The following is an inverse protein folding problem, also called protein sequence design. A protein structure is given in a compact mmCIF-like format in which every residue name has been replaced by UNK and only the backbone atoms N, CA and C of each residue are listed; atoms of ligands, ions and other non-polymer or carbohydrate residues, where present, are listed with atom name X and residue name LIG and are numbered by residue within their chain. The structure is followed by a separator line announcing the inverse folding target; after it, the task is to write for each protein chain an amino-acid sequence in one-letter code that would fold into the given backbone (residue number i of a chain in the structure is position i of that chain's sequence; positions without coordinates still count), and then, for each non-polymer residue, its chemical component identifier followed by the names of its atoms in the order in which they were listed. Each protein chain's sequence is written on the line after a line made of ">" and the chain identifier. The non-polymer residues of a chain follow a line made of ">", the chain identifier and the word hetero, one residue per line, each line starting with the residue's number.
data_IF_605481778853
#
_entry.id   IF_605481778853
#
_cell.length_a   1.000
_cell.length_b   1.000
_cell.length_c   1.000
_cell.angle_alpha   90.00
_cell.angle_beta   90.00
_cell.angle_gamma   90.00
#
_symmetry.space_group_name_H-M   'P 1'
#
loop_
_entity.id
_entity.type
_entity.pdbx_description
1 polymer ?
#
# COMPACT_ATOMS: atom_id res chain seq x y z
N UNK A 1 47.73 -13.32 -75.65
CA UNK A 1 48.51 -12.66 -74.25
C UNK A 1 49.27 -11.24 -75.36
N UNK A 2 48.28 -9.65 -75.40
CA UNK A 2 49.09 -9.10 -75.58
C UNK A 2 48.00 -8.00 -75.82
N UNK A 3 46.65 -7.38 -75.24
CA UNK A 3 45.95 -6.39 -75.52
C UNK A 3 45.56 -5.49 -74.06
N UNK A 4 46.11 -5.82 -72.73
CA UNK A 4 45.73 -4.94 -71.71
C UNK A 4 46.70 -3.85 -71.49
N UNK A 5 48.04 -4.16 -71.91
CA UNK A 5 48.89 -2.87 -71.66
C UNK A 5 48.64 -1.89 -72.09
N UNK A 6 48.42 -1.50 -73.29
CA UNK A 6 48.19 -0.35 -74.12
C UNK A 6 47.18 0.98 -73.98
N UNK A 7 46.33 -0.13 -73.10
CA UNK A 7 45.04 0.71 -72.93
C UNK A 7 45.49 2.10 -71.42
N UNK A 8 45.81 1.38 -70.45
CA UNK A 8 46.12 2.31 -69.65
C UNK A 8 47.24 3.59 -69.74
N UNK A 9 47.64 3.79 -71.04
CA UNK A 9 48.33 4.98 -71.25
C UNK A 9 47.67 6.27 -71.71
N UNK A 10 47.21 5.91 -72.16
CA UNK A 10 45.92 7.27 -72.54
C UNK A 10 44.94 7.86 -71.58
N UNK A 11 44.79 7.31 -70.72
CA UNK A 11 43.82 8.13 -69.09
C UNK A 11 44.36 9.54 -69.23
N UNK A 12 43.45 10.58 -69.43
CA UNK A 12 44.18 11.57 -69.21
C UNK A 12 44.07 11.81 -67.35
N UNK A 13 45.40 12.92 -67.29
CA UNK A 13 45.24 12.81 -65.66
C UNK A 13 43.77 13.23 -64.81
N UNK A 14 43.34 14.28 -65.06
CA UNK A 14 42.31 14.43 -64.82
C UNK A 14 41.29 13.58 -64.52
N UNK A 15 41.38 11.81 -65.28
CA UNK A 15 40.33 11.11 -64.87
C UNK A 15 41.39 10.03 -63.82
N UNK A 16 42.25 9.91 -63.79
CA UNK A 16 42.94 9.14 -62.56
C UNK A 16 42.90 10.01 -60.94
N UNK A 17 43.00 11.53 -61.09
CA UNK A 17 42.11 12.20 -59.93
C UNK A 17 41.01 11.89 -59.06
N UNK A 18 39.91 12.04 -60.38
CA UNK A 18 38.73 11.78 -60.31
C UNK A 18 38.95 10.00 -59.36
N UNK A 19 39.27 9.29 -59.67
CA UNK A 19 39.08 7.72 -59.37
C UNK A 19 39.42 7.57 -57.69
N UNK A 20 40.69 8.57 -57.71
CA UNK A 20 41.56 8.53 -56.18
C UNK A 20 40.51 8.91 -55.80
N UNK A 21 39.96 10.35 -56.04
CA UNK A 21 39.36 11.53 -55.27
C UNK A 21 37.90 10.58 -54.99
N UNK A 22 37.27 9.40 -55.71
CA UNK A 22 36.19 8.83 -55.68
C UNK A 22 36.69 8.01 -54.34
N UNK A 23 37.66 6.90 -54.92
CA UNK A 23 38.19 6.11 -53.65
C UNK A 23 38.08 6.36 -52.23
N UNK A 24 39.03 7.38 -52.04
CA UNK A 24 39.10 8.24 -51.06
C UNK A 24 37.91 8.56 -49.83
N UNK A 25 36.77 9.06 -50.69
CA UNK A 25 35.46 9.27 -50.13
C UNK A 25 34.61 7.81 -49.70
N UNK A 26 34.69 7.27 -50.87
CA UNK A 26 34.18 5.82 -50.44
C UNK A 26 34.86 5.08 -49.42
N UNK A 27 36.13 5.69 -49.03
CA UNK A 27 36.79 4.55 -47.51
C UNK A 27 36.63 5.67 -46.07
N UNK A 28 36.27 7.08 -46.68
CA UNK A 28 35.85 7.94 -45.34
C UNK A 28 34.16 7.58 -44.89
N UNK A 29 33.64 7.59 -46.08
CA UNK A 29 32.52 7.53 -45.60
C UNK A 29 32.16 5.97 -44.97
N UNK A 30 32.80 4.94 -45.61
CA UNK A 30 32.97 3.63 -44.95
C UNK A 30 33.36 3.83 -43.29
N UNK A 31 34.48 4.51 -43.11
CA UNK A 31 35.43 4.85 -41.67
C UNK A 31 34.52 5.56 -40.95
N UNK A 32 34.02 6.49 -41.24
CA UNK A 32 32.84 7.70 -40.47
C UNK A 32 31.13 6.44 -39.92
N UNK A 33 31.05 5.61 -40.96
CA UNK A 33 29.79 5.06 -41.02
C UNK A 33 29.86 3.53 -39.65
N UNK A 34 31.30 3.41 -39.75
CA UNK A 34 31.64 2.04 -38.91
C UNK A 34 31.86 2.88 -37.48
N UNK A 35 32.56 3.75 -37.52
CA UNK A 35 32.69 4.95 -36.30
C UNK A 35 31.48 5.32 -35.78
N UNK A 36 30.41 5.90 -36.10
CA UNK A 36 29.44 6.15 -35.71
C UNK A 36 28.33 5.15 -35.49
N UNK A 37 28.43 4.56 -36.18
CA UNK A 37 27.80 2.18 -35.67
C UNK A 37 28.64 2.23 -34.73
N UNK A 38 29.83 1.98 -34.45
CA UNK A 38 30.33 1.81 -32.93
C UNK A 38 29.81 2.72 -31.68
N UNK A 39 29.39 3.84 -31.45
CA UNK A 39 29.45 4.77 -31.05
C UNK A 39 27.70 4.66 -30.83
N UNK A 40 27.17 4.23 -31.14
CA UNK A 40 25.60 3.85 -30.85
C UNK A 40 25.27 2.71 -30.46
N UNK A 41 26.15 1.44 -30.73
CA UNK A 41 26.25 0.12 -29.76
C UNK A 41 27.12 0.57 -28.20
N UNK A 42 27.24 1.63 -27.62
CA UNK A 42 28.30 2.33 -26.66
C UNK A 42 27.30 2.76 -25.63
N UNK A 43 26.13 3.31 -25.88
CA UNK A 43 24.93 4.22 -24.82
C UNK A 43 24.74 2.73 -24.30
N UNK A 44 25.48 3.04 -23.09
CA UNK A 44 24.69 2.16 -21.48
C UNK A 44 23.62 3.33 -21.65
N UNK A 45 22.28 2.87 -21.91
CA UNK A 45 21.18 3.78 -21.36
C UNK A 45 21.13 3.62 -19.60
N UNK A 46 21.44 4.73 -18.84
CA UNK A 46 21.05 4.82 -17.98
C UNK A 46 19.74 4.17 -17.14
N UNK A 47 19.79 3.54 -16.35
CA UNK A 47 18.46 2.27 -15.79
C UNK A 47 17.34 3.43 -15.70
N UNK A 48 16.44 3.32 -16.12
CA UNK A 48 14.99 4.00 -15.33
C UNK A 48 15.04 3.73 -14.22
N UNK A 49 14.78 4.69 -13.16
CA UNK A 49 14.31 4.42 -11.84
C UNK A 49 12.82 5.40 -11.64
N UNK A 50 12.33 4.58 -11.21
CA UNK A 50 11.01 4.66 -10.43
C UNK A 50 10.70 4.86 -8.87
N UNK A 51 9.95 5.67 -8.39
CA UNK A 51 10.29 5.43 -7.07
C UNK A 51 8.76 5.85 -6.49
N UNK A 52 7.81 4.79 -6.34
CA UNK A 52 6.17 4.44 -5.76
C UNK A 52 6.61 4.67 -4.47
N UNK A 53 5.55 5.57 -3.86
CA UNK A 53 5.01 5.71 -2.10
C UNK A 53 3.93 4.89 -2.20
N UNK A 54 3.68 4.20 -1.12
CA UNK A 54 2.32 3.96 -0.51
C UNK A 54 2.46 4.11 0.41
N UNK A 55 1.33 3.99 1.28
CA UNK A 55 0.69 4.67 2.58
C UNK A 55 0.21 3.71 3.08
N UNK A 56 -0.11 3.00 4.42
CA UNK A 56 -0.80 2.30 5.07
C UNK A 56 -1.19 2.43 6.62
N UNK A 57 -2.95 1.94 6.74
CA UNK A 57 -2.92 2.84 8.54
C UNK A 57 -3.99 1.99 8.58
N UNK A 58 -4.28 1.63 10.14
CA UNK A 58 -4.81 0.42 11.00
C UNK A 58 -6.11 1.14 10.71
N UNK A 59 -6.98 0.73 11.89
CA UNK A 59 -8.56 0.19 11.49
C UNK A 59 -9.29 1.95 11.87
N UNK A 60 -10.17 1.93 10.17
CA UNK A 60 -10.92 3.00 10.16
C UNK A 60 -12.81 2.52 10.54
N UNK A 61 -12.84 2.76 11.94
CA UNK A 61 -14.18 2.52 11.60
C UNK A 61 -15.09 3.91 12.12
N UNK A 62 -15.55 4.43 11.00
CA UNK A 62 -16.43 5.63 10.30
C UNK A 62 -17.69 5.06 10.69
N UNK A 63 -18.11 5.25 11.84
CA UNK A 63 -19.38 5.49 12.45
C UNK A 63 -19.42 5.08 14.03
N UNK A 64 -20.58 4.13 14.49
CA UNK A 64 -20.80 3.95 15.72
C UNK A 64 -22.22 3.11 16.10
N UNK A 65 -22.18 1.96 17.23
CA UNK A 65 -22.46 1.24 17.80
C UNK A 65 -24.29 2.11 18.50
N UNK A 66 -25.45 1.86 18.61
CA UNK A 66 -26.12 2.89 19.37
C UNK A 66 -25.67 2.36 20.58
N UNK A 67 -24.90 1.86 21.15
CA UNK A 67 -24.58 1.35 23.05
C UNK A 67 -23.63 2.20 23.27
N UNK A 68 -23.03 3.25 22.11
CA UNK A 68 -22.36 4.10 22.81
C UNK A 68 -23.41 5.19 23.04
N UNK A 69 -22.74 6.10 24.09
CA UNK A 69 -23.11 8.09 23.84
C UNK A 69 -23.14 8.59 22.91
N UNK A 70 -24.59 8.71 22.53
CA UNK A 70 -24.03 9.61 20.82
C UNK A 70 -23.71 10.75 21.25
N UNK A 71 -24.18 11.65 21.99
CA UNK A 71 -23.20 13.15 22.14
C UNK A 71 -21.08 13.00 22.29
N UNK A 72 -21.06 12.18 22.51
CA UNK A 72 -19.40 11.68 22.46
C UNK A 72 -18.85 10.91 20.73
N UNK A 73 -20.06 10.46 20.48
CA UNK A 73 -19.69 9.32 19.37
C UNK A 73 -19.33 10.59 17.98
N UNK A 74 -18.42 9.51 17.27
CA UNK A 74 -17.81 9.77 15.92
C UNK A 74 -18.98 10.82 15.08
N UNK A 75 -20.39 10.26 14.86
CA UNK A 75 -21.45 11.26 14.10
C UNK A 75 -21.29 12.63 15.15
N UNK A 76 -22.14 12.43 16.15
CA UNK A 76 -21.88 13.67 16.69
C UNK A 76 -21.10 14.74 16.70
N UNK A 77 -19.32 14.29 16.48
CA UNK A 77 -18.26 14.60 16.24
C UNK A 77 -18.45 15.71 14.52
N UNK A 78 -19.12 14.72 13.57
CA UNK A 78 -19.43 15.10 12.28
C UNK A 78 -20.57 16.07 12.50
N UNK A 79 -21.68 15.65 13.10
CA UNK A 79 -22.48 16.93 13.21
C UNK A 79 -21.51 18.08 13.65
N UNK A 80 -21.26 18.11 15.20
CA UNK A 80 -20.68 19.30 15.80
C UNK A 80 -19.59 20.31 14.75
N UNK A 81 -18.67 19.25 13.92
CA UNK A 81 -17.97 20.28 12.80
C UNK A 81 -18.32 21.09 11.82
N UNK A 82 -19.89 20.63 11.55
CA UNK A 82 -20.87 21.63 10.16
C UNK A 82 -21.27 20.24 9.11
N UNK A 83 -21.13 18.82 9.40
CA UNK A 83 -21.09 18.37 8.54
C UNK A 83 -19.60 18.25 7.71
N UNK A 84 -18.88 18.80 8.19
CA UNK A 84 -17.30 18.77 7.72
C UNK A 84 -16.70 17.15 7.29
N UNK A 85 -16.84 16.49 6.12
CA UNK A 85 -16.07 15.31 6.11
C UNK A 85 -14.63 15.49 5.93
N UNK A 86 -14.03 16.86 5.94
CA UNK A 86 -12.72 16.81 5.96
C UNK A 86 -12.06 17.00 7.20
N UNK A 87 -12.97 16.96 8.29
CA UNK A 87 -12.48 17.07 9.52
C UNK A 87 -11.92 16.22 10.29
N UNK A 88 -12.33 14.59 10.11
CA UNK A 88 -11.15 13.40 10.46
C UNK A 88 -9.70 13.41 10.13
N UNK A 89 -9.57 13.89 9.16
CA UNK A 89 -8.60 13.48 8.23
C UNK A 89 -7.65 14.62 8.40
N UNK A 90 -7.76 16.02 8.90
CA UNK A 90 -7.20 17.08 8.71
C UNK A 90 -6.29 17.27 9.12
N UNK A 91 -5.20 16.64 9.80
CA UNK A 91 -3.78 16.56 10.45
C UNK A 91 -3.18 15.92 9.74
N UNK A 92 -3.82 14.42 8.99
CA UNK A 92 -3.13 13.54 8.08
C UNK A 92 -3.14 13.73 6.88
N UNK A 93 -4.69 14.20 5.88
CA UNK A 93 -4.87 14.16 4.67
C UNK A 93 -3.21 14.68 3.70
N UNK A 94 -2.49 15.41 3.77
CA UNK A 94 -1.92 15.79 3.19
C UNK A 94 -0.45 14.77 3.20
N UNK A 95 -0.51 13.60 4.41
CA UNK A 95 0.37 12.69 3.96
C UNK A 95 0.18 11.48 2.62
N UNK A 96 -1.44 11.70 2.86
CA UNK A 96 -1.89 10.65 1.64
C UNK A 96 -2.07 11.67 0.36
N UNK A 97 -2.47 12.46 0.03
CA UNK A 97 -2.24 13.67 -1.08
C UNK A 97 -1.16 13.39 -1.42
N UNK A 98 -0.23 13.29 -0.98
CA UNK A 98 1.93 13.51 -1.23
C UNK A 98 1.94 11.90 -1.33
N UNK A 99 1.04 10.63 -1.20
CA UNK A 99 2.08 9.22 -1.84
C UNK A 99 1.04 9.03 -2.91
N UNK A 100 1.56 7.85 -4.08
CA UNK A 100 0.76 7.75 -5.28
C UNK A 100 -0.11 6.30 -4.70
N UNK A 101 -0.05 5.77 -3.63
CA UNK A 101 -1.95 5.10 -3.06
C UNK A 101 -1.77 4.81 -1.78
N UNK A 102 -2.63 4.43 -1.04
CA UNK A 102 -3.32 4.96 0.24
C UNK A 102 -4.04 3.66 0.44
N UNK A 103 -3.81 2.05 1.24
CA UNK A 103 -4.71 1.35 1.84
C UNK A 103 -5.29 1.32 3.10
N UNK A 104 -6.37 1.05 3.34
CA UNK A 104 -6.74 1.26 4.73
C UNK A 104 -7.65 0.18 5.03
N UNK A 105 -8.08 0.10 6.63
CA UNK A 105 -9.21 -1.01 7.12
C UNK A 105 -10.42 -0.11 7.36
N UNK A 106 -11.32 -0.78 6.51
CA UNK A 106 -12.65 0.13 6.70
C UNK A 106 -13.84 -0.97 7.58
N UNK A 107 -13.23 -0.39 8.63
CA UNK A 107 -13.78 -1.41 9.74
C UNK A 107 -15.32 -0.99 10.44
N UNK A 108 -16.39 -0.48 9.54
CA UNK A 108 -17.47 -0.51 9.30
C UNK A 108 -18.28 -0.61 8.08
N UNK A 109 -19.89 -0.51 8.46
CA UNK A 109 -20.78 -0.65 7.34
C UNK A 109 -21.16 0.81 6.93
N UNK A 110 -20.93 0.91 5.51
CA UNK A 110 -21.76 2.27 5.29
C UNK A 110 -23.18 1.96 4.98
N UNK A 111 -23.96 2.11 5.59
CA UNK A 111 -25.74 1.63 5.41
C UNK A 111 -26.55 2.49 6.27
N UNK A 112 -27.67 2.46 5.71
CA UNK A 112 -29.24 3.13 5.95
C UNK A 112 -29.90 2.12 6.61
N UNK A 113 -29.52 0.59 6.86
CA UNK A 113 -29.96 -0.58 7.23
C UNK A 113 -30.21 0.03 8.76
N UNK A 114 -32.01 -0.75 9.05
CA UNK A 114 -31.62 -0.67 11.01
C UNK A 114 -31.66 -1.65 11.54
N UNK A 115 -31.50 -3.13 10.46
CA UNK A 115 -31.26 -4.48 10.93
C UNK A 115 -30.09 -5.06 11.32
N UNK A 116 -29.66 -5.00 12.85
CA UNK A 116 -28.64 -5.39 12.99
C UNK A 116 -28.48 -6.80 13.17
N UNK A 117 -27.21 -7.58 12.42
CA UNK A 117 -27.27 -8.64 12.36
C UNK A 117 -26.66 -9.35 13.60
N UNK A 118 -27.21 -10.23 13.96
CA UNK A 118 -27.32 -11.05 15.51
C UNK A 118 -25.63 -11.65 15.50
N UNK A 119 -25.19 -11.37 16.61
CA UNK A 119 -23.10 -11.95 16.70
C UNK A 119 -23.86 -12.34 18.35
N UNK A 120 -22.45 -13.59 18.28
CA UNK A 120 -22.55 -14.39 19.68
C UNK A 120 -21.63 -13.79 20.54
N UNK A 121 -21.62 -14.17 21.87
CA UNK A 121 -20.62 -13.74 22.99
C UNK A 121 -21.61 -12.57 24.08
N UNK A 122 -20.97 -12.24 25.24
CA UNK A 122 -21.07 -11.25 26.11
C UNK A 122 -21.12 -9.79 25.47
N UNK A 123 -20.28 -9.42 25.05
CA UNK A 123 -19.77 -8.13 24.15
C UNK A 123 -19.44 -8.12 22.80
N UNK A 124 -20.80 -7.27 22.42
CA UNK A 124 -20.10 -7.19 20.67
C UNK A 124 -20.68 -5.77 20.27
N UNK A 125 -20.74 -5.43 19.39
CA UNK A 125 -20.66 -4.16 18.70
C UNK A 125 -21.07 -4.32 17.18
N UNK A 126 -22.14 -3.49 16.59
CA UNK A 126 -22.53 -3.40 15.23
C UNK A 126 -22.43 -1.72 14.48
N UNK A 127 -21.11 -1.67 14.39
CA UNK A 127 -20.78 -0.58 13.85
C UNK A 127 -21.74 -0.53 12.35
N UNK A 128 -22.04 1.05 12.07
CA UNK A 128 -22.52 1.77 10.91
C UNK A 128 -22.39 3.10 10.91
N UNK A 129 -22.13 3.87 9.35
CA UNK A 129 -22.04 5.03 9.26
C UNK A 129 -22.82 4.93 8.17
N UNK A 130 -23.78 6.62 8.19
CA UNK A 130 -23.97 7.07 6.70
C UNK A 130 -23.20 6.32 5.16
N UNK A 131 -24.41 6.06 4.46
CA UNK A 131 -23.62 6.37 3.33
C UNK A 131 -22.64 7.44 2.40
N UNK A 132 -23.07 8.38 3.23
CA UNK A 132 -22.31 9.88 3.17
C UNK A 132 -20.71 9.64 3.41
N UNK A 133 -20.91 8.92 4.59
CA UNK A 133 -19.41 8.80 5.23
C UNK A 133 -18.37 8.22 3.95
N UNK A 134 -18.44 7.68 3.21
CA UNK A 134 -17.43 7.73 2.03
C UNK A 134 -16.18 8.83 1.42
N UNK A 135 -17.22 10.10 1.96
CA UNK A 135 -16.69 11.32 1.70
C UNK A 135 -15.66 11.70 2.75
N UNK A 136 -15.36 11.08 3.27
CA UNK A 136 -13.99 11.29 4.75
C UNK A 136 -13.23 10.33 3.83
N UNK A 137 -13.07 9.21 3.25
CA UNK A 137 -12.74 8.32 2.67
C UNK A 137 -11.58 9.64 1.39
N UNK A 138 -12.70 9.82 0.28
CA UNK A 138 -12.66 10.63 -0.50
C UNK A 138 -11.59 11.91 -0.21
N UNK A 139 -12.10 12.64 0.68
CA UNK A 139 -11.82 13.68 0.87
C UNK A 139 -10.16 13.68 1.86
N UNK A 140 -9.95 12.56 2.44
CA UNK A 140 -8.63 12.10 2.98
C UNK A 140 -7.83 11.85 2.19
N UNK A 141 -8.12 11.69 0.90
CA UNK A 141 -7.31 11.43 -0.10
C UNK A 141 -6.78 9.76 0.18
N UNK A 142 -7.86 8.81 0.06
CA UNK A 142 -8.04 7.23 0.28
C UNK A 142 -8.09 6.27 -1.07
N UNK A 143 -7.52 5.84 -1.20
CA UNK A 143 -7.95 5.41 -2.75
C UNK A 143 -8.25 4.17 -2.49
N UNK A 144 -8.08 3.12 -1.64
CA UNK A 144 -8.19 1.78 -1.66
C UNK A 144 -8.31 1.46 -0.02
N UNK A 145 -9.62 0.48 0.20
CA UNK A 145 -9.71 0.32 1.95
C UNK A 145 -9.95 -1.59 1.82
N UNK A 146 -9.39 -2.24 2.38
CA UNK A 146 -10.42 -3.89 2.93
C UNK A 146 -11.21 -3.42 3.59
N UNK A 147 -12.11 -4.53 3.25
CA UNK A 147 -13.30 -5.05 3.92
C UNK A 147 -13.43 -5.89 4.70
N UNK A 148 -12.55 -6.96 4.68
CA UNK A 148 -12.39 -8.36 5.47
C UNK A 148 -12.22 -8.09 6.75
N UNK A 149 -13.42 -7.69 7.36
CA UNK A 149 -12.82 -7.60 9.06
C UNK A 149 -14.60 -8.05 9.44
N UNK A 150 -14.40 -8.29 10.84
CA UNK A 150 -15.52 -8.81 11.90
C UNK A 150 -16.77 -7.73 11.74
N UNK A 151 -16.27 -6.33 11.10
CA UNK A 151 -17.80 -5.81 11.01
C UNK A 151 -17.83 -5.22 10.29
N UNK A 152 -17.82 -5.99 8.63
CA UNK A 152 -18.56 -5.67 7.36
C UNK A 152 -19.92 -6.38 7.05
N UNK A 153 -20.18 -7.47 8.18
CA UNK A 153 -21.70 -7.58 7.98
C UNK A 153 -22.36 -7.03 9.39
N UNK A 154 -22.25 -6.55 10.09
CA UNK A 154 -22.63 -6.01 11.22
C UNK A 154 -24.70 -5.59 11.21
N UNK A 155 -24.79 -5.35 9.44
CA UNK A 155 -26.25 -4.68 9.38
C UNK A 155 -26.48 -6.08 7.61
N UNK A 156 -25.77 -6.99 8.14
CA UNK A 156 -25.86 -8.02 7.42
C UNK A 156 -25.78 -8.17 6.08
N UNK A 157 -26.24 -8.69 4.94
CA UNK A 157 -26.43 -8.83 3.22
C UNK A 157 -26.08 -7.57 2.84
N UNK A 158 -27.22 -6.26 3.46
CA UNK A 158 -27.69 -5.16 3.20
C UNK A 158 -26.64 -4.42 3.13
N UNK A 159 -26.40 -4.79 4.20
CA UNK A 159 -24.82 -3.33 5.13
C UNK A 159 -23.64 -3.56 4.06
N UNK A 160 -23.30 -4.77 3.83
CA UNK A 160 -21.97 -5.01 2.75
C UNK A 160 -22.53 -4.84 1.66
N UNK A 161 -23.51 -4.97 0.92
CA UNK A 161 -23.99 -4.30 -0.95
C UNK A 161 -24.46 -3.23 -0.65
N UNK A 162 -24.43 -2.40 0.43
CA UNK A 162 -24.63 -1.04 0.69
C UNK A 162 -23.22 -0.32 0.36
N UNK A 163 -22.15 -0.76 1.50
CA UNK A 163 -21.18 -0.67 1.71
C UNK A 163 -19.97 -0.67 0.24
N UNK A 164 -20.09 -1.50 -0.05
CA UNK A 164 -19.53 -2.00 -1.99
C UNK A 164 -20.13 -0.79 -2.96
N UNK A 165 -21.75 -0.98 -2.82
CA UNK A 165 -22.14 -0.03 -4.22
C UNK A 165 -21.30 1.21 -3.85
N UNK A 166 -21.73 1.94 -2.63
CA UNK A 166 -21.08 3.56 -2.13
C UNK A 166 -19.86 3.52 -2.78
N UNK A 167 -19.00 2.47 -2.44
CA UNK A 167 -17.48 2.42 -2.58
C UNK A 167 -16.93 2.75 -3.97
N UNK A 168 -17.54 1.79 -4.69
CA UNK A 168 -17.51 1.75 -6.07
C UNK A 168 -18.23 2.55 -7.05
N UNK A 169 -19.02 3.70 -6.65
CA UNK A 169 -19.65 4.77 -7.01
C UNK A 169 -18.60 5.92 -6.46
N UNK A 170 -18.48 5.95 -5.75
CA UNK A 170 -17.05 6.96 -5.38
C UNK A 170 -15.77 6.86 -5.73
N UNK A 171 -15.46 5.47 -6.18
CA UNK A 171 -14.07 5.33 -6.99
C UNK A 171 -13.12 4.47 -6.19
N UNK A 172 -13.49 4.96 -5.03
CA UNK A 172 -12.53 3.43 -3.84
C UNK A 172 -12.40 2.11 -4.13
N UNK A 173 -11.16 2.00 -4.12
CA UNK A 173 -10.75 0.44 -4.88
C UNK A 173 -11.51 -0.17 -3.44
N UNK A 174 -11.41 -1.71 -3.71
CA UNK A 174 -11.62 -2.16 -2.70
C UNK A 174 -11.03 -4.09 -2.50
N UNK A 175 -10.67 -4.39 -1.60
CA UNK A 175 -10.18 -6.12 -1.53
C UNK A 175 -10.75 -6.42 -0.41
N UNK A 176 -11.13 -8.12 0.00
CA UNK A 176 -11.29 -8.48 1.05
C UNK A 176 -12.73 -9.14 0.87
N UNK A 177 -13.56 -10.23 1.20
CA UNK A 177 -14.76 -10.64 0.64
C UNK A 177 -15.07 -11.20 -0.50
N UNK A 178 -14.41 -11.78 -1.26
CA UNK A 178 -13.89 -11.72 -2.46
C UNK A 178 -13.77 -11.10 -3.55
N UNK A 179 -13.43 -9.78 -2.90
CA UNK A 179 -12.60 -8.28 -3.79
C UNK A 179 -11.20 -8.43 -3.93
N UNK A 180 -10.50 -8.29 -5.35
CA UNK A 180 -9.06 -7.88 -5.02
C UNK A 180 -9.01 -7.12 -5.83
N UNK A 181 -7.98 -5.71 -5.18
CA UNK A 181 -7.61 -4.54 -6.33
C UNK A 181 -6.09 -5.47 -7.23
N UNK A 182 -6.42 -4.60 -8.24
CA UNK A 182 -5.25 -4.93 -9.13
C UNK A 182 -4.98 -3.67 -9.68
N UNK A 183 -4.24 -2.73 -9.06
CA UNK A 183 -3.99 -1.26 -9.56
C UNK A 183 -2.49 -1.02 -10.50
N UNK A 184 -2.51 -0.44 -11.39
CA UNK A 184 -1.48 0.53 -11.88
C UNK A 184 -1.46 1.29 -11.38
N UNK A 185 0.41 1.65 -11.38
CA UNK A 185 0.42 2.95 -10.12
C UNK A 185 2.30 3.16 -10.83
N UNK A 186 2.14 4.13 -11.92
CA UNK A 186 3.10 4.90 -12.54
C UNK A 186 3.65 3.32 -13.74
N UNK A 187 2.56 3.19 -13.86
CA UNK A 187 3.55 1.33 -14.85
C UNK A 187 3.61 0.57 -14.27
N UNK A 188 3.61 0.35 -12.97
CA UNK A 188 3.81 -1.30 -12.14
C UNK A 188 2.25 -1.49 -11.54
N UNK A 189 2.31 -2.88 -11.42
CA UNK A 189 1.01 -3.29 -11.56
C UNK A 189 1.16 -3.67 -10.03
N UNK A 190 0.28 -3.07 -9.22
CA UNK A 190 -0.08 -3.62 -7.51
C UNK A 190 -0.84 -4.78 -7.34
N UNK A 191 -1.03 -5.56 -6.40
CA UNK A 191 -1.97 -6.57 -6.30
C UNK A 191 -2.39 -6.08 -4.59
N UNK A 192 -3.58 -5.80 -4.37
CA UNK A 192 -3.62 -6.00 -3.15
C UNK A 192 -4.71 -6.97 -2.54
N UNK A 193 -5.08 -8.25 -1.58
CA UNK A 193 -5.55 -8.49 -0.68
C UNK A 193 -6.03 -8.54 0.70
N UNK A 194 -7.90 -8.75 0.91
CA UNK A 194 -8.31 -8.35 2.57
C UNK A 194 -8.26 -9.84 2.77
N UNK A 195 -8.17 -10.27 4.17
CA UNK A 195 -8.28 -11.51 4.64
C UNK A 195 -8.88 -11.57 6.35
N UNK A 196 -9.99 -11.86 6.58
CA UNK A 196 -9.82 -12.44 7.87
C UNK A 196 -9.19 -13.15 8.12
N UNK A 197 -8.51 -13.50 9.32
CA UNK A 197 -6.77 -14.57 9.87
C UNK A 197 -7.59 -15.01 11.30
N UNK A 198 -8.42 -16.05 11.03
CA UNK A 198 -8.75 -16.17 13.00
C UNK A 198 -8.45 -17.69 12.86
N UNK A 199 -8.13 -18.39 12.03
CA UNK A 199 -7.79 -19.56 11.78
C UNK A 199 -6.34 -19.58 10.99
N UNK A 200 -5.56 -20.51 11.40
CA UNK A 200 -4.79 -21.31 10.49
C UNK A 200 -5.39 -22.87 9.11
N UNK A 201 -6.24 -22.05 8.76
CA UNK A 201 -7.20 -23.14 8.08
C UNK A 201 -6.80 -23.77 6.53
N UNK A 202 -6.69 -24.75 6.01
CA UNK A 202 -6.60 -24.73 4.89
C UNK A 202 -7.17 -23.92 3.94
N UNK A 203 -8.39 -23.93 4.01
CA UNK A 203 -9.37 -23.31 3.13
C UNK A 203 -8.68 -22.08 2.94
N UNK A 204 -8.50 -21.55 4.26
CA UNK A 204 -7.76 -19.86 4.05
C UNK A 204 -6.18 -19.66 3.27
N UNK A 205 -5.78 -21.06 3.77
CA UNK A 205 -4.76 -20.94 2.66
C UNK A 205 -4.67 -21.33 1.31
N UNK A 206 -5.54 -22.35 0.88
CA UNK A 206 -5.92 -22.32 -0.44
C UNK A 206 -6.61 -21.53 -0.89
N UNK A 207 -6.93 -20.07 -0.47
CA UNK A 207 -7.58 -18.80 -1.08
C UNK A 207 -6.24 -18.05 -0.78
N UNK A 208 -5.75 -17.94 -0.08
CA UNK A 208 -4.38 -16.97 -0.10
C UNK A 208 -3.48 -17.50 -1.14
N UNK A 209 -3.13 -18.59 -1.21
CA UNK A 209 -2.38 -19.00 -2.32
C UNK A 209 -2.80 -18.94 -3.99
N UNK A 210 -4.08 -19.32 -3.82
CA UNK A 210 -5.21 -19.03 -5.06
C UNK A 210 -5.23 -17.84 -5.74
N UNK A 211 -5.36 -16.96 -4.65
CA UNK A 211 -5.44 -15.06 -5.04
C UNK A 211 -4.15 -14.75 -5.37
N UNK A 212 -3.18 -14.82 -4.49
CA UNK A 212 -1.98 -14.19 -5.23
C UNK A 212 -1.45 -14.78 -6.80
N UNK A 213 -1.19 -15.95 -7.00
CA UNK A 213 -1.27 -16.59 -8.00
C UNK A 213 -2.68 -15.84 -8.98
N UNK A 214 -3.18 -15.71 -9.05
CA UNK A 214 -4.31 -15.57 -10.08
C UNK A 214 -3.79 -13.92 -10.46
N UNK A 215 -3.35 -13.20 -9.23
CA UNK A 215 -3.23 -11.63 -9.16
C UNK A 215 -1.57 -11.70 -9.70
N UNK A 216 -0.75 -12.62 -9.77
CA UNK A 216 0.72 -12.44 -10.66
C UNK A 216 0.33 -13.05 -11.90
N UNK A 217 -0.74 -14.24 -12.20
CA UNK A 217 -1.46 -14.26 -13.71
C UNK A 217 -1.68 -13.06 -14.33
N UNK A 218 -2.23 -12.40 -13.73
CA UNK A 218 -2.87 -10.89 -14.47
C UNK A 218 -1.84 -9.68 -14.73
N UNK A 219 -0.49 -9.92 -13.88
CA UNK A 219 1.01 -9.41 -14.06
C UNK A 219 1.15 -8.27 -12.80
N UNK A 220 0.31 -8.64 -11.97
CA UNK A 220 0.61 -7.79 -10.45
C UNK A 220 2.50 -8.10 -10.00
N UNK A 221 3.08 -7.20 -10.18
CA UNK A 221 4.73 -7.68 -10.21
C UNK A 221 4.78 -7.09 -8.03
N UNK A 222 3.95 -6.66 -7.58
CA UNK A 222 4.38 -6.48 -6.02
C UNK A 222 2.42 -7.21 -5.75
N UNK A 223 2.46 -7.82 -4.48
CA UNK A 223 1.13 -8.40 -4.02
C UNK A 223 1.49 -8.10 -2.31
N UNK A 224 0.45 -7.38 -1.76
CA UNK A 224 0.37 -7.32 -0.22
C UNK A 224 -1.17 -7.61 0.31
N UNK A 225 -0.97 -8.17 0.97
CA UNK A 225 -2.01 -9.20 1.75
C UNK A 225 -2.05 -7.73 3.12
N UNK A 226 -3.31 -7.26 3.05
CA UNK A 226 -4.19 -6.97 4.40
C UNK A 226 -5.30 -7.93 5.26
N UNK A 227 -4.25 -8.17 6.15
CA UNK A 227 -4.91 -9.13 7.55
C UNK A 227 -5.54 -8.66 8.60
N UNK A 228 -7.06 -8.72 8.75
CA UNK A 228 -7.94 -8.33 10.07
C UNK A 228 -7.41 -9.46 10.80
N UNK A 229 -7.23 -10.01 11.85
CA UNK A 229 -6.40 -11.09 12.72
C UNK A 229 -6.43 -10.76 14.26
N UNK A 230 -5.87 -11.82 15.27
CA UNK A 230 -5.39 -11.40 16.41
C UNK A 230 -6.58 -11.38 17.19
N UNK A 231 -5.65 -11.04 18.64
CA UNK A 231 -6.46 -10.94 20.03
C UNK A 231 -6.80 -9.51 20.37
N UNK A 232 -7.90 -8.87 20.46
CA UNK A 232 -8.07 -7.54 20.82
C UNK A 232 -6.85 -7.16 22.00
N UNK A 233 -6.48 -6.14 22.22
CA UNK A 233 -5.69 -5.86 22.86
C UNK A 233 -4.41 -6.60 23.31
N UNK A 234 -4.34 -7.40 22.60
CA UNK A 234 -2.65 -8.38 22.83
C UNK A 234 -1.45 -6.99 22.09
N UNK A 235 -0.86 -7.41 22.65
CA UNK A 235 0.99 -5.99 22.19
C UNK A 235 1.19 -7.47 21.17
N UNK A 236 1.06 -8.74 21.32
CA UNK A 236 2.17 -9.81 21.17
C UNK A 236 1.12 -10.51 19.91
N UNK A 237 1.92 -10.72 18.52
CA UNK A 237 1.07 -11.58 17.58
C UNK A 237 1.10 -12.93 18.10
N UNK A 238 -0.07 -13.38 17.71
CA UNK A 238 -0.11 -15.10 18.44
C UNK A 238 0.44 -15.93 16.94
N UNK A 239 0.24 -17.48 16.83
CA UNK A 239 0.96 -18.12 16.45
C UNK A 239 0.13 -18.34 15.26
N UNK A 240 -1.02 -17.75 14.85
CA UNK A 240 -1.91 -18.06 13.78
C UNK A 240 -1.56 -16.43 12.83
N UNK A 241 -1.29 -15.45 13.18
CA UNK A 241 -0.99 -14.46 12.79
C UNK A 241 0.25 -14.45 11.86
N UNK A 242 1.39 -15.23 13.06
CA UNK A 242 2.71 -15.45 12.07
C UNK A 242 2.75 -16.64 11.24
N UNK A 243 1.72 -17.57 11.41
CA UNK A 243 1.84 -18.32 10.19
C UNK A 243 1.11 -18.44 9.22
N UNK A 244 0.31 -17.36 9.11
CA UNK A 244 -0.35 -16.94 7.91
C UNK A 244 0.48 -15.74 7.07
N UNK A 245 0.74 -15.00 8.43
CA UNK A 245 2.03 -13.90 7.21
C UNK A 245 2.89 -14.61 6.90
N UNK A 246 3.55 -15.45 7.27
CA UNK A 246 4.92 -16.29 6.73
C UNK A 246 4.52 -16.75 5.51
N UNK A 247 3.20 -17.79 5.54
CA UNK A 247 2.92 -18.55 4.47
C UNK A 247 2.17 -17.26 3.47
N UNK A 248 2.02 -16.25 3.33
CA UNK A 248 1.50 -15.34 2.54
C UNK A 248 2.94 -15.05 1.58
N UNK A 249 4.20 -14.82 2.40
CA UNK A 249 5.18 -14.66 1.94
C UNK A 249 5.84 -15.23 1.33
N UNK A 250 5.68 -17.00 2.03
CA UNK A 250 6.23 -18.32 1.13
C UNK A 250 5.55 -18.29 0.20
N UNK A 251 4.38 -18.22 -0.65
CA UNK A 251 3.33 -17.97 -1.86
C UNK A 251 3.37 -17.09 -2.74
N UNK A 252 4.67 -15.83 -2.14
CA UNK A 252 4.49 -14.97 -3.36
C UNK A 252 4.57 -13.33 -2.95
N UNK A 253 3.64 -13.54 -1.59
CA UNK A 253 3.17 -12.09 -1.18
C UNK A 253 5.13 -11.07 -0.89
N UNK A 254 4.86 -9.81 -0.83
CA UNK A 254 5.73 -8.75 -1.15
C UNK A 254 6.27 -8.46 -0.28
N UNK A 255 5.01 -8.20 0.56
CA UNK A 255 4.54 -7.98 2.47
C UNK A 255 3.50 -7.91 3.15
N UNK A 256 3.14 -8.02 4.02
CA UNK A 256 2.13 -7.84 4.83
C UNK A 256 1.44 -7.32 5.88
N UNK A 257 0.59 -6.90 5.76
CA UNK A 257 -0.23 -5.60 6.39
C UNK A 257 -1.08 -6.18 7.75
N UNK A 258 -1.35 -5.90 8.93
CA UNK A 258 -2.33 -6.15 9.70
C UNK A 258 -3.15 -5.41 10.70
N UNK A 259 -4.25 -5.49 11.09
CA UNK A 259 -5.02 -4.84 11.93
C UNK A 259 -5.87 -5.94 12.92
N UNK A 260 -6.79 -5.21 13.72
CA UNK A 260 -7.53 -5.83 14.80
C UNK A 260 -7.50 -5.71 16.03
N UNK A 261 -6.71 -6.14 16.46
CA UNK A 261 -6.04 -6.15 18.00
C UNK A 261 -6.39 -4.41 18.44
N UNK A 262 -6.29 -3.69 17.61
CA UNK A 262 -6.73 -2.42 17.92
C UNK A 262 -5.17 -1.55 19.24
N UNK A 263 -4.53 -2.02 18.87
CA UNK A 263 -3.41 -2.06 19.87
C UNK A 263 -2.10 -2.24 18.77
N UNK A 264 -0.53 -1.26 18.63
CA UNK A 264 0.25 -1.67 17.47
C UNK A 264 0.90 -3.21 18.19
N UNK A 265 1.44 -3.67 17.42
CA UNK A 265 1.81 -4.86 17.60
C UNK A 265 2.98 -5.15 16.44
N UNK A 266 4.12 -6.03 17.01
CA UNK A 266 5.00 -5.89 16.57
C UNK A 266 5.19 -5.87 14.85
N UNK A 267 6.23 -5.70 14.28
CA UNK A 267 6.96 -5.64 13.14
C UNK A 267 7.93 -7.09 12.91
N UNK A 268 8.11 -7.59 11.69
CA UNK A 268 8.90 -8.65 11.96
C UNK A 268 9.50 -8.35 10.25
N UNK A 269 11.30 -9.24 9.58
CA UNK A 269 11.71 -9.05 8.97
C UNK A 269 11.58 -10.88 8.62
N UNK A 270 11.30 -11.06 7.63
CA UNK A 270 10.71 -12.37 7.10
C UNK A 270 11.28 -12.59 5.56
N UNK A 271 12.36 -13.17 5.83
CA UNK A 271 12.66 -13.66 4.00
C UNK A 271 12.89 -12.47 3.22
N UNK A 272 13.73 -10.90 4.40
CA UNK A 272 13.89 -9.71 3.44
C UNK A 272 12.03 -9.18 3.11
N UNK A 273 10.93 -9.53 3.77
CA UNK A 273 9.90 -8.72 3.74
C UNK A 273 8.99 -8.83 4.58
N UNK A 274 9.01 -7.13 4.67
CA UNK A 274 8.39 -6.67 5.99
C UNK A 274 6.73 -7.39 6.22
N UNK A 275 6.51 -8.21 7.75
CA UNK A 275 5.40 -8.09 8.45
C UNK A 275 5.05 -7.02 8.67
N UNK A 276 3.98 -6.49 8.73
CA UNK A 276 2.97 -5.76 10.26
C UNK A 276 2.33 -6.15 10.79
N UNK A 277 2.32 -7.03 11.88
CA UNK A 277 0.92 -7.60 12.71
C UNK A 277 0.19 -6.67 13.11
N UNK A 278 -0.27 -5.28 13.51
CA UNK A 278 -1.01 -4.73 13.69
C UNK A 278 -0.76 -2.82 13.63
N UNK A 279 -1.05 -2.76 12.95
CA UNK A 279 -1.04 -1.09 13.34
C UNK A 279 -1.79 -0.09 14.37
N UNK A 280 -2.81 -0.83 15.04
CA UNK A 280 -3.90 -0.36 16.30
C UNK A 280 -4.72 0.43 15.27
N UNK A 281 -5.73 0.88 15.73
CA UNK A 281 -6.55 2.34 15.75
C UNK A 281 -5.84 3.28 14.78
N UNK A 282 -7.00 3.70 13.94
CA UNK A 282 -6.62 5.19 12.78
C UNK A 282 -7.97 6.00 13.25
N UNK A 283 -8.84 6.33 12.48
CA UNK A 283 -9.97 7.11 12.40
C UNK A 283 -10.72 6.29 13.29
N UNK A 284 -11.23 6.40 14.51
CA UNK A 284 -11.75 5.10 15.57
C UNK A 284 -13.24 5.12 15.85
N UNK A 285 -14.10 5.44 15.29
CA UNK A 285 -15.50 5.77 15.78
C UNK A 285 -16.22 4.46 17.45
N UNK A 286 -15.50 3.78 17.25
CA UNK A 286 -15.97 2.21 17.94
C UNK A 286 -15.71 2.78 19.86
N UNK A 287 -14.94 3.34 20.07
CA UNK A 287 -14.78 4.22 21.14
C UNK A 287 -14.32 5.34 21.52
N UNK A 288 -14.88 6.12 22.59
CA UNK A 288 -15.15 8.16 22.88
C UNK A 288 -13.77 7.96 23.58
N UNK A 289 -13.39 7.07 24.11
CA UNK A 289 -11.89 7.33 24.69
C UNK A 289 -11.22 5.90 24.97
N UNK A 290 -10.45 5.45 24.17
CA UNK A 290 -9.79 3.84 24.20
C UNK A 290 -8.44 4.07 25.02
N UNK A 291 -8.02 3.50 25.87
CA UNK A 291 -7.27 3.64 26.87
C UNK A 291 -5.43 3.70 25.91
N UNK A 292 -5.53 2.95 25.21
CA UNK A 292 -4.04 3.38 24.14
C UNK A 292 -4.81 3.86 22.82
N UNK A 293 -4.11 5.14 22.65
CA UNK A 293 -4.32 5.98 21.74
C UNK A 293 -3.32 5.93 20.73
N UNK A 294 -2.38 5.55 20.67
CA UNK A 294 -1.02 4.93 19.64
C UNK A 294 -1.31 4.25 18.52
N UNK A 295 -0.78 4.73 17.83
CA UNK A 295 -0.96 4.64 16.05
C UNK A 295 0.22 4.61 15.00
N UNK A 296 0.21 4.45 13.76
CA UNK A 296 1.12 4.65 13.39
C UNK A 296 0.83 4.71 11.83
N UNK A 297 1.35 5.57 10.68
CA UNK A 297 0.95 5.12 9.42
C UNK A 297 2.61 4.49 8.89
N UNK A 298 2.59 3.93 8.04
CA UNK A 298 3.41 2.82 7.56
C UNK A 298 3.44 3.57 5.82
N UNK A 299 4.85 3.98 5.74
CA UNK A 299 4.97 4.60 4.26
C UNK A 299 5.86 3.77 3.88
N UNK A 300 5.35 2.92 2.65
CA UNK A 300 6.61 2.22 1.75
C UNK A 300 6.99 2.72 0.66
N UNK A 301 8.42 2.51 0.69
CA UNK A 301 8.67 3.48 -0.89
C UNK A 301 9.30 2.73 -1.91
N UNK A 302 8.59 2.08 -3.28
CA UNK A 302 8.95 0.96 -3.72
C UNK A 302 9.91 1.32 -4.99
N UNK A 303 11.29 0.99 -5.12
CA UNK A 303 12.32 1.44 -5.55
C UNK A 303 11.99 0.58 -7.12
N UNK A 304 11.63 0.75 -8.12
CA UNK A 304 11.92 -0.02 -9.12
C UNK A 304 13.22 0.43 -10.39
N UNK A 305 13.77 -0.16 -11.17
CA UNK A 305 14.65 -0.30 -11.95
C UNK A 305 14.61 -0.99 -13.09
N UNK A 306 14.68 -0.74 -14.08
CA UNK A 306 14.35 -1.01 -14.91
C UNK A 306 13.25 -2.24 -15.24
N UNK A 307 11.94 -1.51 -14.55
CA UNK A 307 10.23 -2.08 -14.81
C UNK A 307 10.91 -3.29 -13.51
N UNK A 308 11.68 -3.60 -12.71
CA UNK A 308 11.78 -4.64 -11.91
C UNK A 308 11.57 -3.51 -10.53
N UNK A 309 11.45 -4.91 -9.24
CA UNK A 309 11.16 -4.17 -8.17
C UNK A 309 12.49 -4.66 -7.53
N UNK A 310 13.68 -3.34 -7.14
CA UNK A 310 14.02 -2.91 -7.22
C UNK A 310 15.02 -3.58 -5.27
N UNK A 311 14.16 -2.83 -4.58
CA UNK A 311 13.94 -2.42 -2.68
C UNK A 311 12.76 -1.90 -2.64
N UNK A 312 12.78 -2.19 -1.24
CA UNK A 312 11.78 -1.39 -0.43
C UNK A 312 12.52 -0.64 0.45
N UNK A 313 12.40 0.59 1.11
CA UNK A 313 12.30 0.91 2.07
C UNK A 313 11.13 1.58 3.01
N UNK A 314 11.08 1.87 4.37
CA UNK A 314 10.28 1.99 5.20
C UNK A 314 10.04 2.86 5.76
N UNK A 315 9.08 4.00 6.11
CA UNK A 315 9.04 5.00 7.68
C UNK A 315 8.03 4.33 7.65
N UNK A 316 8.02 4.78 9.18
CA UNK A 316 7.23 4.73 10.22
C UNK A 316 7.06 6.45 10.90
N UNK A 317 5.64 6.65 10.63
CA UNK A 317 4.74 8.16 10.80
C UNK A 317 4.22 7.82 12.21
N UNK A 318 4.98 7.69 13.62
CA UNK A 318 4.36 8.05 15.00
C UNK A 318 2.62 8.71 14.52
N UNK A 319 1.84 8.15 15.17
CA UNK A 319 0.70 8.72 15.27
C UNK A 319 -0.70 8.18 16.58
N UNK A 320 -1.16 9.18 16.61
CA UNK A 320 -2.14 9.07 17.69
C UNK A 320 -3.66 9.35 16.93
N UNK A 321 -4.59 8.53 17.36
CA UNK A 321 -5.93 8.35 17.03
C UNK A 321 -6.58 9.67 17.25
N UNK A 322 -6.47 10.91 18.18
CA UNK A 322 -6.60 11.35 18.40
C UNK A 322 -5.71 12.93 18.39
N UNK A 323 -6.44 14.45 18.03
CA UNK A 323 -5.64 15.47 18.58
C UNK A 323 -5.31 15.52 19.85
N UNK A 324 -6.10 15.02 21.11
CA UNK A 324 -6.47 15.34 22.35
C UNK A 324 -5.98 13.91 23.44
N UNK A 325 -5.40 14.01 23.84
CA UNK A 325 -5.12 13.01 25.20
C UNK A 325 -6.22 12.85 25.96
N UNK A 326 -6.96 13.56 26.36
CA UNK A 326 -8.34 13.63 27.54
C UNK A 326 -9.42 12.50 26.69
N UNK A 327 -9.44 12.52 25.36
CA UNK A 327 -10.70 11.93 25.09
C UNK A 327 -10.33 11.11 23.23
N UNK A 328 -11.08 10.79 22.81
CA UNK A 328 -11.23 10.90 21.23
C UNK A 328 -11.96 11.79 20.73
N UNK A 329 -10.95 12.53 19.96
CA UNK A 329 -12.37 13.56 18.78
C UNK A 329 -12.30 13.58 17.62
N UNK A 330 -11.49 12.11 17.45
CA UNK A 330 -11.60 11.30 15.83
C UNK A 330 -10.77 11.59 14.90
N UNK A 331 -9.66 12.46 15.37
CA UNK A 331 -8.79 13.53 14.41
C UNK A 331 -7.39 12.64 14.33
N UNK A 332 -7.17 11.68 13.81
CA UNK A 332 -5.45 10.96 13.77
C UNK A 332 -4.44 12.09 13.96
N UNK A 333 -3.90 12.40 14.45
CA UNK A 333 -2.75 13.51 14.43
C UNK A 333 -1.36 12.92 14.44
N UNK A 334 -0.14 13.51 13.72
CA UNK A 334 1.38 12.80 13.98
C UNK A 334 1.44 13.07 15.17
N UNK A 335 2.08 12.05 16.07
CA UNK A 335 2.94 12.15 17.39
C UNK A 335 4.07 12.89 17.52
N UNK A 336 4.31 13.82 18.27
CA UNK A 336 5.30 14.85 18.47
C UNK A 336 6.02 14.46 20.01
N UNK A 337 7.09 14.65 19.97
CA UNK A 337 7.89 15.00 21.31
C UNK A 337 7.82 13.43 22.14
N UNK A 338 7.43 13.36 23.40
CA UNK A 338 7.88 12.36 24.13
C UNK A 338 6.54 11.18 23.20
N UNK A 339 5.59 11.24 22.85
CA UNK A 339 4.98 10.63 22.25
C UNK A 339 5.34 10.33 21.16
N UNK A 340 6.22 10.42 20.35
CA UNK A 340 6.35 10.02 19.05
C UNK A 340 7.62 9.21 19.35
N UNK A 341 8.30 9.37 20.46
CA UNK A 341 9.87 8.71 20.98
C UNK A 341 9.18 7.29 21.90
N UNK A 342 8.22 6.84 22.27
CA UNK A 342 7.15 6.58 23.28
C UNK A 342 7.16 5.23 22.06
N UNK A 343 6.22 5.28 20.49
CA UNK A 343 5.42 5.11 19.50
C UNK A 343 7.24 4.13 19.21
N UNK A 344 8.03 4.82 18.60
CA UNK A 344 9.14 4.13 17.78
C UNK A 344 9.96 3.09 18.96
N UNK A 345 9.85 3.56 20.06
CA UNK A 345 10.54 2.40 21.04
C UNK A 345 9.87 1.31 21.55
N UNK A 346 8.70 1.29 21.59
CA UNK A 346 7.42 0.29 21.30
C UNK A 346 8.13 -0.83 20.41
N UNK A 347 7.50 0.08 19.29
CA UNK A 347 8.19 -1.02 17.78
C UNK A 347 9.33 -1.40 17.62
N UNK A 348 10.31 -1.23 18.18
CA UNK A 348 11.72 -1.46 18.34
C UNK A 348 11.55 -2.42 19.31
N UNK A 349 10.76 -2.17 20.10
CA UNK A 349 11.44 -3.35 21.92
C UNK A 349 10.57 -4.51 21.45
N UNK A 350 9.37 -4.28 20.66
CA UNK A 350 8.19 -5.55 20.36
C UNK A 350 8.56 -5.68 18.76
N UNK A 351 10.06 -5.29 18.31
CA UNK A 351 10.00 -6.28 16.71
C UNK A 351 11.66 -6.14 16.95
N UNK A 352 11.88 -7.81 17.39
CA UNK A 352 13.49 -8.44 17.54
C UNK A 352 14.09 -8.55 16.29
N UNK A 353 13.44 -8.81 15.19
CA UNK A 353 13.70 -8.92 14.03
C UNK A 353 14.92 -7.54 13.14
N UNK A 354 13.98 -6.52 13.96
CA UNK A 354 14.19 -5.14 13.32
C UNK A 354 14.75 -4.27 14.60
N UNK A 355 15.22 -4.35 15.50
CA UNK A 355 15.36 -3.80 17.04
C UNK A 355 16.37 -2.76 16.20
N UNK A 356 16.16 -1.72 16.90
CA UNK A 356 16.67 -0.34 16.24
C UNK A 356 17.10 0.10 15.37
N UNK A 357 15.98 -0.79 14.10
CA UNK A 357 15.84 -0.06 12.59
C UNK A 357 14.89 1.02 12.38
N UNK A 358 13.28 0.46 13.38
CA UNK A 358 12.48 1.23 12.93
C UNK A 358 12.80 2.75 13.35
N UNK A 359 12.42 3.42 12.35
CA UNK A 359 12.38 5.23 12.56
C UNK A 359 11.58 5.63 11.86
N UNK A 360 11.33 7.02 11.64
CA UNK A 360 11.01 8.48 11.10
C UNK A 360 11.60 8.64 9.83
N UNK A 361 12.40 7.72 9.82
CA UNK A 361 12.75 8.17 8.02
C UNK A 361 13.02 6.86 7.35
N UNK A 362 13.11 6.88 6.03
CA UNK A 362 13.22 5.60 5.20
C UNK A 362 14.51 4.47 6.13
N UNK A 363 14.04 3.44 6.29
CA UNK A 363 15.16 2.29 6.51
C UNK A 363 14.81 1.09 5.46
N UNK A 364 16.12 0.30 5.77
CA UNK A 364 15.96 -0.96 4.88
C UNK A 364 16.03 -1.98 6.09
N UNK A 365 14.90 -3.13 5.98
CA UNK A 365 14.41 -4.44 6.79
C UNK A 365 15.64 -5.46 6.46
N UNK A 366 16.72 -5.35 5.28
CA UNK A 366 17.72 -6.31 5.30
C UNK A 366 19.16 -5.52 5.85
#
# INVERSE_FOLDING_TARGET
>A
VGGLGVYLKSMNSSAKQKIEVETEKEYAVKEVTEESNKQEENIVKEPVKKTILLSFAGDFTLGTDTKFAYNTSLPAAFINSGKNYSYFLQNVSNIFANDDYTLVNLETTFTDAEVKAPKDGEVFYNFKGPKEYVNILTKGSIEGVTIANNHIYDYGKQGITDTVNVLKENKVDICGEGYKILRDIQGVKFGFLGYTGWEYSSDLKDKIKNDISELRNQGAQIIIPYFHWGIERSYEPYEVQQNLAKFSIDNGADAVIGSHPHVIQSMESYKGKLIVYSMGNFCFGGNSNPPDKRTFILQARVNIENDKLKNFQYKILPAMISSRNDKNDYIPTLAAGNNKTDILNMLNELSPTLKGKIKDEFFEIE
#
